data_IF_294228176238
#
_entry.id   IF_294228176238
#
_cell.length_a   1.000
_cell.length_b   1.000
_cell.length_c   1.000
_cell.angle_alpha   90.00
_cell.angle_beta   90.00
_cell.angle_gamma   90.00
#
_symmetry.space_group_name_H-M   'P 1'
#
loop_
_entity.id
_entity.type
_entity.pdbx_description
1 polymer ?
#
# COMPACT_ATOMS: atom_id res chain seq x y z
N UNK A 1 32.20 -24.72 27.63
CA UNK A 1 32.35 -23.06 27.57
C UNK A 1 31.13 -23.41 26.24
N UNK A 2 29.89 -23.26 26.43
CA UNK A 2 28.51 -22.95 26.25
C UNK A 2 28.65 -21.46 25.03
N UNK A 3 28.61 -21.32 24.20
CA UNK A 3 28.48 -20.42 23.14
C UNK A 3 26.53 -19.85 23.58
N UNK A 4 26.57 -18.90 24.44
CA UNK A 4 25.17 -18.18 24.45
C UNK A 4 25.43 -17.56 23.01
N UNK A 5 24.51 -18.06 22.02
CA UNK A 5 24.17 -16.98 21.10
C UNK A 5 23.06 -16.02 21.58
N UNK A 6 23.65 -14.58 21.44
CA UNK A 6 23.00 -13.32 21.83
C UNK A 6 21.68 -13.62 21.12
N UNK A 7 20.25 -14.23 21.32
CA UNK A 7 19.26 -14.16 20.75
C UNK A 7 18.74 -12.40 20.74
N UNK A 8 19.77 -11.77 18.86
CA UNK A 8 19.03 -10.86 18.42
C UNK A 8 17.40 -10.80 18.75
N UNK A 9 16.50 -10.04 19.61
CA UNK A 9 15.33 -9.89 19.58
C UNK A 9 14.83 -9.20 18.53
N UNK A 10 13.14 -9.28 17.97
CA UNK A 10 13.31 -8.16 17.30
C UNK A 10 13.05 -6.72 17.75
N UNK A 11 14.02 -6.26 16.92
CA UNK A 11 14.12 -4.90 17.83
C UNK A 11 14.28 -4.21 16.53
N UNK A 12 13.57 -3.02 16.40
CA UNK A 12 12.78 -2.70 15.57
C UNK A 12 13.95 -0.99 15.30
N UNK A 13 14.88 -0.48 14.60
CA UNK A 13 15.83 0.51 14.77
C UNK A 13 14.98 1.66 14.08
N UNK A 14 14.06 2.60 14.69
CA UNK A 14 12.91 3.31 13.94
C UNK A 14 13.48 4.66 13.98
N UNK A 15 13.12 5.50 13.49
CA UNK A 15 14.03 6.66 12.72
C UNK A 15 12.82 8.02 12.26
N UNK A 16 12.68 9.35 12.84
CA UNK A 16 11.58 10.07 12.80
C UNK A 16 12.34 11.12 11.27
N UNK A 17 11.62 10.94 10.30
CA UNK A 17 12.45 12.65 8.97
C UNK A 17 11.67 13.71 10.08
N UNK A 18 12.26 14.60 9.60
CA UNK A 18 12.02 16.05 9.88
C UNK A 18 10.79 16.66 8.69
N UNK A 19 10.08 17.51 8.58
CA UNK A 19 9.34 17.91 7.50
C UNK A 19 10.43 18.16 6.72
N UNK A 20 11.46 18.93 6.13
CA UNK A 20 12.29 19.15 4.90
C UNK A 20 12.56 17.50 4.34
N UNK A 21 13.28 16.57 5.59
CA UNK A 21 13.48 15.25 4.97
C UNK A 21 12.23 14.76 4.36
N UNK A 22 11.30 14.84 4.96
CA UNK A 22 10.10 13.68 4.64
C UNK A 22 9.40 14.46 3.14
N UNK A 23 9.72 15.79 2.67
CA UNK A 23 9.49 16.70 1.84
C UNK A 23 10.47 15.82 0.24
N UNK A 24 11.75 16.29 0.55
CA UNK A 24 12.47 15.44 -0.06
C UNK A 24 12.46 13.74 -0.64
N UNK A 25 12.11 13.14 0.28
CA UNK A 25 11.77 11.79 0.46
C UNK A 25 10.60 11.74 -0.71
N UNK A 26 9.43 12.24 -0.63
CA UNK A 26 7.99 12.29 -1.61
C UNK A 26 8.63 12.64 -2.50
N UNK A 27 9.68 13.88 -2.45
CA UNK A 27 9.98 13.98 -4.52
C UNK A 27 10.87 12.98 -5.02
N UNK A 28 11.39 11.95 -4.01
CA UNK A 28 12.42 10.84 -4.54
C UNK A 28 11.56 9.65 -4.91
N UNK A 29 10.30 9.42 -4.49
CA UNK A 29 9.54 8.18 -4.79
C UNK A 29 9.03 8.05 -6.00
N UNK A 30 10.30 8.39 -7.21
CA UNK A 30 9.70 8.25 -8.87
C UNK A 30 9.29 6.76 -9.20
N UNK A 31 9.45 5.50 -8.24
CA UNK A 31 9.24 4.41 -8.47
C UNK A 31 7.59 4.38 -8.09
N UNK A 32 7.04 5.06 -7.59
CA UNK A 32 5.68 5.14 -7.09
C UNK A 32 4.74 6.49 -8.11
N UNK A 33 5.75 6.91 -9.03
CA UNK A 33 5.12 8.02 -9.78
C UNK A 33 4.63 7.30 -10.86
N UNK A 34 5.97 6.36 -11.56
CA UNK A 34 6.02 5.90 -12.56
C UNK A 34 4.69 5.41 -13.13
N UNK A 35 4.11 4.67 -11.78
CA UNK A 35 3.44 3.85 -11.54
C UNK A 35 2.03 4.22 -12.36
N UNK A 36 1.93 5.83 -11.64
CA UNK A 36 0.37 6.63 -11.28
C UNK A 36 -0.17 6.87 -13.03
N UNK A 37 -1.33 6.20 -13.16
CA UNK A 37 -1.91 6.52 -14.36
C UNK A 37 -2.91 8.32 -14.33
N UNK A 38 -3.18 8.50 -15.25
CA UNK A 38 -3.73 10.41 -15.55
C UNK A 38 -5.06 9.63 -14.59
N UNK A 39 -5.96 8.83 -14.16
CA UNK A 39 -7.16 8.90 -13.59
C UNK A 39 -6.15 8.86 -11.97
N UNK A 40 -5.28 8.15 -11.42
CA UNK A 40 -4.66 8.80 -10.53
C UNK A 40 -4.28 9.96 -10.05
N UNK A 41 -3.51 10.86 -10.93
CA UNK A 41 -3.37 12.06 -10.79
C UNK A 41 -4.98 12.98 -11.11
N UNK A 42 -5.70 12.82 -11.70
CA UNK A 42 -6.80 13.52 -11.47
C UNK A 42 -7.53 13.13 -10.38
N UNK A 43 -7.82 12.05 -9.77
CA UNK A 43 -8.33 11.87 -8.49
C UNK A 43 -7.57 12.62 -7.60
N UNK A 44 -5.89 12.32 -6.92
CA UNK A 44 -5.17 12.54 -6.19
C UNK A 44 -5.11 14.06 -6.01
N UNK A 45 -5.28 14.92 -7.60
CA UNK A 45 -5.42 16.59 -7.38
C UNK A 45 -6.57 16.70 -7.46
N UNK A 46 -7.71 15.91 -7.61
CA UNK A 46 -9.30 16.81 -7.76
C UNK A 46 -9.71 17.34 -8.74
N UNK A 47 -8.69 17.48 -9.89
CA UNK A 47 -8.61 17.60 -11.50
C UNK A 47 -8.37 17.23 -12.52
N UNK A 48 -9.57 17.39 -13.75
CA UNK A 48 -8.94 16.53 -14.91
C UNK A 48 -7.63 17.32 -15.67
N UNK A 49 -7.04 16.20 -15.76
CA UNK A 49 -5.69 16.69 -16.63
C UNK A 49 -4.30 16.87 -15.33
N UNK A 50 -4.47 16.38 -14.40
CA UNK A 50 -3.59 16.83 -13.58
C UNK A 50 -2.15 16.03 -13.94
N UNK A 51 -1.40 16.75 -13.08
CA UNK A 51 0.51 16.66 -13.71
C UNK A 51 0.87 16.02 -12.40
N UNK A 52 1.80 15.36 -12.22
CA UNK A 52 2.92 15.22 -11.51
C UNK A 52 3.61 16.53 -11.01
N UNK A 53 3.85 17.58 -12.09
CA UNK A 53 4.39 18.58 -10.95
C UNK A 53 3.76 19.73 -10.53
N UNK A 54 2.05 19.05 -10.13
CA UNK A 54 1.32 19.34 -9.26
C UNK A 54 0.93 18.61 -8.05
N UNK A 55 0.80 17.15 -8.37
CA UNK A 55 0.91 16.11 -7.71
C UNK A 55 1.83 16.34 -6.15
N UNK A 56 3.43 16.27 -6.57
CA UNK A 56 4.49 15.91 -5.73
C UNK A 56 4.63 17.38 -4.87
N UNK A 57 4.18 18.86 -5.14
CA UNK A 57 4.23 19.89 -4.97
C UNK A 57 3.26 19.70 -3.42
N UNK A 58 2.03 19.16 -4.43
CA UNK A 58 1.19 19.32 -2.93
C UNK A 58 1.27 18.15 -2.33
N UNK A 59 1.91 16.68 -2.35
CA UNK A 59 2.22 15.72 -1.31
C UNK A 59 3.40 16.27 -0.44
N UNK A 60 4.21 16.88 -0.79
CA UNK A 60 5.13 17.83 0.03
C UNK A 60 4.66 18.42 1.22
N UNK A 61 3.29 19.20 0.42
CA UNK A 61 2.89 20.37 1.62
C UNK A 61 2.51 19.80 2.77
N UNK A 62 1.68 18.68 2.35
CA UNK A 62 1.60 17.84 3.36
C UNK A 62 2.10 17.66 4.30
N UNK A 63 3.43 17.54 4.34
CA UNK A 63 4.28 16.90 5.49
C UNK A 63 4.30 17.72 6.35
N UNK A 64 4.31 17.42 7.56
CA UNK A 64 4.63 18.12 9.41
C UNK A 64 5.99 17.48 9.51
N UNK A 65 6.36 18.23 10.79
CA UNK A 65 6.99 17.29 11.95
C UNK A 65 6.11 16.88 13.04
N UNK A 66 7.08 16.08 13.76
CA UNK A 66 6.88 15.08 14.92
C UNK A 66 7.16 16.00 15.85
N UNK A 67 6.20 15.97 17.02
CA UNK A 67 6.20 16.83 18.13
C UNK A 67 6.87 14.96 18.65
N UNK A 68 7.48 15.63 20.52
CA UNK A 68 8.37 14.89 21.31
C UNK A 68 6.86 14.00 21.32
N UNK A 69 6.16 14.04 22.00
CA UNK A 69 4.74 13.35 22.36
C UNK A 69 4.44 12.36 21.29
N UNK A 70 4.16 12.73 20.32
CA UNK A 70 3.45 11.81 18.73
C UNK A 70 4.90 11.05 18.65
N UNK A 71 6.41 11.09 18.88
CA UNK A 71 7.44 10.68 18.93
C UNK A 71 7.24 8.87 19.81
N UNK A 72 6.94 9.89 21.46
CA UNK A 72 6.59 8.50 21.88
C UNK A 72 5.29 7.56 22.05
N UNK A 73 4.36 8.73 21.27
CA UNK A 73 3.10 7.21 21.15
C UNK A 73 3.56 6.66 19.80
N UNK A 74 4.33 6.78 18.98
CA UNK A 74 4.82 5.88 18.48
C UNK A 74 5.54 4.39 18.99
N UNK A 75 6.51 5.17 19.68
CA UNK A 75 7.67 4.15 20.20
C UNK A 75 6.98 3.12 21.44
N UNK A 76 6.17 3.57 22.12
CA UNK A 76 4.78 2.75 22.74
C UNK A 76 4.42 1.55 21.83
N UNK A 77 3.90 1.95 20.98
CA UNK A 77 3.61 1.12 20.15
C UNK A 77 4.37 0.08 19.34
N UNK A 78 5.24 0.12 19.10
CA UNK A 78 6.48 -0.16 18.54
C UNK A 78 6.83 -1.26 19.88
N UNK A 79 7.14 -0.90 20.64
CA UNK A 79 7.78 -1.59 22.18
C UNK A 79 6.32 -2.44 22.31
N UNK A 80 5.06 -2.49 22.25
CA UNK A 80 4.39 -3.30 22.28
C UNK A 80 4.46 -4.34 21.28
N UNK A 81 4.65 -4.04 20.10
CA UNK A 81 4.93 -4.91 18.95
C UNK A 81 5.84 -5.98 19.11
N UNK A 82 6.92 -5.38 19.68
CA UNK A 82 8.36 -6.10 19.78
C UNK A 82 7.75 -7.09 20.85
N UNK A 83 7.60 -6.61 22.24
CA UNK A 83 7.47 -7.33 23.38
C UNK A 83 5.94 -8.38 22.46
N UNK A 84 5.09 -8.19 21.65
CA UNK A 84 4.06 -9.37 21.28
C UNK A 84 4.90 -10.20 20.33
N UNK A 85 5.70 -9.97 20.00
CA UNK A 85 6.59 -10.77 18.83
C UNK A 85 7.59 -11.81 19.38
N UNK A 86 8.21 -11.12 20.63
CA UNK A 86 8.92 -12.13 21.56
C UNK A 86 7.81 -12.88 22.47
N UNK A 87 7.40 -12.34 22.94
CA UNK A 87 5.98 -13.53 23.63
C UNK A 87 5.78 -14.48 22.56
N UNK A 88 5.66 -14.53 21.33
CA UNK A 88 5.20 -15.59 20.74
C UNK A 88 5.87 -16.05 19.62
N UNK A 89 7.59 -15.74 20.40
CA UNK A 89 8.46 -16.19 19.46
C UNK A 89 8.86 -16.38 18.34
N UNK A 90 8.11 -15.39 17.51
CA UNK A 90 8.28 -14.80 16.31
C UNK A 90 9.62 -14.43 15.75
N UNK A 91 10.02 -14.66 14.73
CA UNK A 91 11.24 -14.13 14.10
C UNK A 91 10.57 -13.64 12.81
N UNK A 92 10.98 -12.20 12.66
CA UNK A 92 10.44 -11.80 11.06
C UNK A 92 11.75 -11.22 10.40
N UNK A 93 11.78 -11.10 9.16
CA UNK A 93 13.15 -10.26 8.60
C UNK A 93 12.94 -8.52 8.12
N UNK A 94 12.71 -8.61 9.83
CA UNK A 94 12.77 -7.17 9.94
C UNK A 94 14.04 -5.99 9.09
N UNK A 95 13.57 -5.21 8.69
CA UNK A 95 14.44 -4.22 7.90
C UNK A 95 15.46 -3.60 9.16
N UNK A 96 16.55 -3.33 8.48
CA UNK A 96 17.69 -2.71 9.57
C UNK A 96 17.39 -1.36 9.89
N UNK A 97 16.21 -0.56 9.75
CA UNK A 97 15.74 0.38 10.10
C UNK A 97 14.28 0.91 9.53
N UNK A 98 13.65 1.40 10.20
CA UNK A 98 12.27 1.71 9.56
C UNK A 98 12.22 3.70 9.95
N UNK A 99 11.35 4.25 9.13
CA UNK A 99 11.72 5.67 8.72
C UNK A 99 9.92 6.27 8.72
N UNK A 100 9.84 6.97 9.83
CA UNK A 100 8.45 7.91 9.61
C UNK A 100 8.59 9.01 9.44
N UNK A 101 7.30 9.18 8.46
CA UNK A 101 7.28 10.66 7.99
C UNK A 101 5.58 10.64 8.45
N UNK A 102 5.12 11.81 8.54
CA UNK A 102 3.91 12.77 8.77
C UNK A 102 3.06 13.07 8.07
N UNK A 103 2.86 12.95 6.69
CA UNK A 103 1.41 14.04 6.48
C UNK A 103 0.58 13.62 6.82
N UNK A 104 -0.35 15.07 6.15
CA UNK A 104 -2.15 14.94 6.71
C UNK A 104 -2.67 14.13 5.05
N UNK A 105 -2.21 13.58 4.77
CA UNK A 105 -2.53 12.35 3.85
C UNK A 105 -3.53 13.00 2.61
N UNK A 106 -3.62 13.92 2.39
CA UNK A 106 -4.94 14.76 1.36
C UNK A 106 -4.15 14.16 -0.22
N UNK A 107 -3.34 14.46 -0.48
CA UNK A 107 -2.71 13.81 -1.76
C UNK A 107 -3.11 12.30 -2.17
N UNK A 108 -3.29 11.42 -0.86
CA UNK A 108 -3.48 9.63 -0.76
C UNK A 108 -5.15 9.85 -0.64
N UNK A 109 -5.87 10.48 -0.35
CA UNK A 109 -7.22 10.92 0.10
C UNK A 109 -7.71 10.68 1.25
N UNK A 110 -6.71 11.34 1.97
CA UNK A 110 -7.03 10.59 3.40
C UNK A 110 -6.64 9.20 4.03
N UNK A 111 -5.73 8.43 3.13
CA UNK A 111 -5.39 7.18 4.09
C UNK A 111 -4.98 7.14 5.24
N UNK A 112 -5.21 6.61 5.98
CA UNK A 112 -4.83 6.27 7.29
C UNK A 112 -2.98 6.34 7.41
N UNK A 113 -2.50 5.53 6.86
CA UNK A 113 -1.35 5.27 6.14
C UNK A 113 -0.76 4.69 4.87
N UNK A 114 0.71 4.56 4.03
CA UNK A 114 0.88 3.65 3.40
C UNK A 114 2.93 4.18 3.68
N UNK A 115 3.35 2.67 2.90
CA UNK A 115 4.86 2.52 3.14
C UNK A 115 5.42 2.59 1.69
N UNK A 116 6.77 3.30 1.53
CA UNK A 116 7.57 3.28 0.13
C UNK A 116 9.25 2.83 1.11
N UNK A 117 9.67 1.98 -0.02
CA UNK A 117 10.72 0.75 0.84
C UNK A 117 10.66 0.86 2.31
N UNK A 118 11.44 1.45 3.10
CA UNK A 118 11.33 1.09 4.79
C UNK A 118 10.54 2.36 5.23
N UNK A 119 10.10 3.09 4.33
CA UNK A 119 9.39 4.11 5.10
C UNK A 119 8.17 3.95 5.25
N UNK A 120 7.25 4.33 6.69
CA UNK A 120 6.12 4.35 6.58
C UNK A 120 5.80 6.40 6.83
N UNK A 121 4.59 6.03 5.86
CA UNK A 121 3.57 7.14 5.48
C UNK A 121 2.50 7.03 6.73
N UNK A 122 2.26 8.06 7.95
CA UNK A 122 1.72 7.86 8.67
C UNK A 122 0.87 9.06 9.10
N UNK A 123 -0.28 9.36 8.65
CA UNK A 123 -1.28 10.20 9.23
C UNK A 123 -1.11 10.82 10.38
N UNK A 124 -0.92 11.97 10.47
CA UNK A 124 -0.85 12.93 11.39
C UNK A 124 -2.03 12.61 12.31
N UNK A 125 -3.28 12.68 12.09
CA UNK A 125 -4.61 12.69 12.73
C UNK A 125 -4.70 10.73 13.60
N UNK A 126 -3.76 10.15 13.08
CA UNK A 126 -4.02 8.52 14.28
C UNK A 126 -3.60 8.79 14.79
N UNK A 127 -2.43 9.61 14.97
CA UNK A 127 -1.22 9.58 16.46
C UNK A 127 -2.48 9.92 17.53
N UNK A 128 -3.53 10.79 17.08
CA UNK A 128 -4.89 10.87 17.90
C UNK A 128 -5.48 9.89 18.42
N UNK A 129 -5.71 8.84 17.74
CA UNK A 129 -6.81 7.95 18.07
C UNK A 129 -6.09 7.21 19.26
N UNK A 130 -6.94 6.04 19.37
CA UNK A 130 -6.78 4.48 20.91
C UNK A 130 -5.34 4.19 20.08
N UNK A 131 -4.50 3.84 20.98
CA UNK A 131 -3.57 2.84 21.28
C UNK A 131 -3.49 1.39 20.36
N UNK A 132 -4.37 1.05 20.36
CA UNK A 132 -4.82 0.03 19.74
C UNK A 132 -4.70 -0.36 18.15
N UNK A 133 -5.92 0.75 18.06
CA UNK A 133 -6.12 1.22 16.51
C UNK A 133 -4.66 1.40 15.71
N UNK A 134 -3.25 1.85 16.71
CA UNK A 134 -1.80 2.64 16.11
C UNK A 134 -1.03 1.65 16.00
N UNK A 135 -1.37 0.64 17.21
CA UNK A 135 -0.77 -0.67 16.93
C UNK A 135 -1.10 -1.70 15.50
N UNK A 136 -2.58 -2.03 15.21
CA UNK A 136 -2.69 -2.51 14.49
C UNK A 136 -2.41 -2.10 13.11
N UNK A 137 -2.10 -0.92 13.10
CA UNK A 137 -1.86 -0.20 11.91
C UNK A 137 -0.65 0.08 11.64
N UNK A 138 0.54 0.39 12.60
CA UNK A 138 1.69 0.17 12.22
C UNK A 138 2.08 -1.58 12.09
N UNK A 139 1.61 -2.28 12.72
CA UNK A 139 1.91 -4.03 12.39
C UNK A 139 1.69 -4.02 10.88
N UNK A 140 0.43 -3.54 10.59
CA UNK A 140 -0.13 -3.47 8.77
C UNK A 140 0.92 -3.01 8.14
N UNK A 141 1.61 -1.73 8.35
CA UNK A 141 2.81 -1.16 7.90
C UNK A 141 3.64 -1.68 7.48
N UNK A 142 4.23 -2.42 8.85
CA UNK A 142 5.36 -3.42 8.68
C UNK A 142 5.21 -4.33 7.95
N UNK A 143 4.03 -5.00 7.93
CA UNK A 143 3.88 -5.90 6.48
C UNK A 143 4.17 -5.82 5.48
N UNK A 144 3.60 -4.61 4.94
CA UNK A 144 4.16 -4.58 3.59
C UNK A 144 5.94 -4.00 3.48
N UNK A 145 6.11 -3.69 4.45
CA UNK A 145 7.84 -3.48 4.77
C UNK A 145 8.43 -4.64 4.30
N UNK A 146 7.98 -5.68 5.17
CA UNK A 146 8.58 -7.16 5.62
C UNK A 146 8.84 -7.86 4.12
N UNK A 147 7.38 -7.74 3.59
CA UNK A 147 7.04 -8.40 2.54
C UNK A 147 7.90 -8.25 1.17
N UNK A 148 8.09 -6.75 1.18
CA UNK A 148 8.68 -6.13 0.32
C UNK A 148 10.32 -6.22 0.34
N UNK A 149 10.76 -6.77 1.45
CA UNK A 149 12.11 -6.85 1.82
C UNK A 149 12.50 -8.55 1.69
N UNK A 150 11.86 -9.54 1.63
CA UNK A 150 11.88 -10.67 2.15
C UNK A 150 11.19 -11.24 1.26
N UNK A 151 11.18 -11.52 -0.45
CA UNK A 151 10.86 -12.45 -0.95
C UNK A 151 10.42 -13.64 -0.99
N UNK A 152 11.00 -14.43 -0.12
CA UNK A 152 10.45 -15.89 0.44
C UNK A 152 9.78 -15.65 1.71
N UNK A 153 9.52 -14.63 2.57
CA UNK A 153 8.63 -14.16 3.43
C UNK A 153 6.95 -14.25 3.34
N UNK A 154 7.17 -13.26 1.88
CA UNK A 154 6.01 -12.62 1.23
C UNK A 154 5.80 -13.81 0.53
N UNK A 155 6.09 -14.64 -0.27
CA UNK A 155 5.75 -15.78 -0.91
C UNK A 155 5.03 -17.47 0.44
N UNK A 156 5.75 -17.16 1.35
CA UNK A 156 5.55 -18.11 2.45
C UNK A 156 3.98 -17.47 3.07
N UNK A 157 3.69 -16.54 3.28
CA UNK A 157 2.39 -15.84 3.99
C UNK A 157 1.60 -15.36 2.85
N UNK A 158 1.78 -15.20 1.68
CA UNK A 158 0.77 -15.36 0.64
C UNK A 158 0.13 -16.80 0.11
N UNK A 159 0.88 -18.11 0.13
CA UNK A 159 0.69 -18.78 -0.16
C UNK A 159 -0.31 -20.04 1.40
N UNK A 160 -0.57 -19.33 2.42
CA UNK A 160 -0.80 -19.24 3.88
C UNK A 160 -2.26 -18.71 3.46
N UNK A 161 -2.97 -17.95 2.26
CA UNK A 161 -3.99 -17.51 2.22
C UNK A 161 -4.41 -17.68 1.23
N UNK A 162 -3.85 -18.79 0.26
CA UNK A 162 -4.00 -18.98 -1.09
C UNK A 162 -3.95 -18.45 -2.37
N UNK A 163 -3.13 -17.40 -1.96
CA UNK A 163 -1.93 -16.36 -3.23
C UNK A 163 -1.04 -17.08 -3.74
N UNK A 164 -0.71 -17.36 -4.93
CA UNK A 164 0.45 -17.54 -5.86
C UNK A 164 1.21 -16.40 -6.25
N UNK A 165 2.41 -16.31 -5.81
CA UNK A 165 3.65 -14.87 -6.41
C UNK A 165 4.00 -15.67 -7.33
N UNK A 166 4.17 -14.68 -8.39
CA UNK A 166 4.77 -15.09 -10.02
C UNK A 166 6.20 -14.19 -9.90
N UNK A 167 7.30 -14.54 -10.94
CA UNK A 167 8.38 -13.89 -10.69
C UNK A 167 8.35 -12.92 -11.78
N UNK A 168 6.95 -12.08 -12.15
CA UNK A 168 6.96 -11.19 -12.89
C UNK A 168 5.44 -10.61 -13.03
N UNK A 169 5.18 -9.27 -13.40
CA UNK A 169 4.30 -8.62 -12.87
C UNK A 169 2.89 -8.83 -14.06
N UNK A 170 1.69 -9.08 -13.54
CA UNK A 170 0.67 -9.75 -14.55
C UNK A 170 0.42 -8.41 -15.70
N UNK A 171 0.26 -8.87 -17.10
CA UNK A 171 0.21 -8.21 -17.99
C UNK A 171 -1.39 -8.10 -18.76
N UNK A 172 -1.71 -6.49 -18.59
CA UNK A 172 -3.44 -5.94 -18.38
C UNK A 172 -2.78 -5.41 -20.51
N UNK A 173 -4.29 -5.87 -20.54
CA UNK A 173 -4.89 -4.88 -21.65
C UNK A 173 -4.45 -3.36 -21.09
N UNK A 174 -4.49 -2.52 -22.21
CA UNK A 174 -3.91 -1.20 -22.12
C UNK A 174 -5.56 -0.42 -21.71
N UNK A 175 -6.72 -0.31 -21.71
CA UNK A 175 -7.69 -0.38 -21.28
C UNK A 175 -8.07 -0.26 -20.06
N UNK A 176 -7.39 -1.63 -19.60
CA UNK A 176 -7.43 -2.28 -18.20
C UNK A 176 -6.33 -1.06 -17.48
N UNK A 177 -5.44 -1.05 -17.60
CA UNK A 177 -4.51 -0.51 -17.32
C UNK A 177 -4.76 1.45 -16.81
N UNK A 178 -5.48 1.38 -17.69
CA UNK A 178 -5.90 3.35 -17.47
C UNK A 178 -6.79 3.44 -16.49
N UNK A 179 -7.21 2.22 -15.94
CA UNK A 179 -8.80 2.65 -14.70
C UNK A 179 -7.64 1.79 -13.72
N UNK A 180 -6.48 1.14 -13.62
CA UNK A 180 -6.02 0.46 -12.41
C UNK A 180 -5.92 1.27 -11.47
N UNK A 181 -5.60 1.80 -9.84
CA UNK A 181 -5.28 2.16 -9.37
C UNK A 181 -4.07 2.07 -8.44
N UNK A 182 -3.44 3.02 -8.80
CA UNK A 182 -1.80 2.87 -8.29
C UNK A 182 -2.10 2.77 -6.89
N UNK A 183 -1.50 1.85 -5.84
CA UNK A 183 -1.42 1.62 -4.78
C UNK A 183 0.06 2.26 -4.13
N UNK A 184 0.48 3.09 -3.20
CA UNK A 184 1.89 2.62 -2.97
C UNK A 184 2.30 1.46 -2.34
N UNK A 185 1.83 0.72 -1.20
CA UNK A 185 1.97 -0.26 -0.79
C UNK A 185 1.84 -1.47 -1.82
N UNK A 186 1.61 -1.13 -2.99
CA UNK A 186 1.54 -2.32 -3.71
C UNK A 186 2.55 -1.85 -4.74
N UNK A 187 3.63 -2.42 -4.79
CA UNK A 187 4.49 -2.14 -6.11
C UNK A 187 4.70 -2.76 -7.38
N UNK A 188 4.02 -4.55 -7.24
CA UNK A 188 3.93 -5.50 -8.40
C UNK A 188 2.52 -5.85 -7.93
N UNK A 189 2.05 -5.95 -8.95
CA UNK A 189 0.74 -6.81 -9.12
C UNK A 189 1.28 -8.10 -10.04
N UNK A 190 1.64 -9.01 -9.39
CA UNK A 190 2.59 -10.29 -9.80
C UNK A 190 1.81 -11.43 -8.92
N UNK A 191 0.52 -11.20 -8.28
CA UNK A 191 0.37 -12.45 -7.59
C UNK A 191 -1.71 -12.75 -8.14
N UNK A 192 -1.92 -13.98 -7.59
CA UNK A 192 -2.73 -14.71 -8.05
C UNK A 192 -3.52 -15.41 -7.00
N UNK A 193 -4.77 -15.37 -6.93
CA UNK A 193 -5.15 -17.09 -6.00
C UNK A 193 -7.04 -17.28 -6.71
N UNK A 194 -7.26 -18.63 -6.75
CA UNK A 194 -7.74 -19.31 -7.00
C UNK A 194 -9.82 -18.97 -6.68
N UNK A 195 -10.51 -18.65 -7.22
CA UNK A 195 -11.57 -17.87 -7.48
C UNK A 195 -12.99 -19.10 -8.16
N UNK A 196 -13.78 -18.58 -6.83
CA UNK A 196 -14.82 -20.09 -7.87
C UNK A 196 -16.08 -18.93 -7.86
N UNK A 197 -16.43 -18.78 -9.08
CA UNK A 197 -16.88 -17.47 -10.14
C UNK A 197 -18.13 -18.67 -10.67
N UNK A 198 -19.62 -17.97 -10.42
CA UNK A 198 -20.78 -18.59 -11.14
C UNK A 198 -20.43 -19.92 -11.40
N UNK A 199 -20.06 -20.93 -10.22
CA UNK A 199 -19.53 -22.34 -10.11
C UNK A 199 -18.30 -22.48 -10.82
N UNK A 200 -17.10 -21.88 -11.16
CA UNK A 200 -16.26 -22.22 -12.05
C UNK A 200 -14.83 -21.52 -11.15
N UNK A 201 -14.04 -22.55 -11.34
CA UNK A 201 -13.05 -22.12 -10.39
C UNK A 201 -11.83 -21.15 -11.71
N UNK A 202 -11.37 -19.64 -11.49
CA UNK A 202 -10.80 -19.10 -11.87
C UNK A 202 -9.76 -18.84 -11.49
N UNK A 203 -8.75 -18.29 -12.12
CA UNK A 203 -6.91 -17.64 -11.64
C UNK A 203 -7.64 -16.44 -11.80
N UNK A 204 -7.52 -15.39 -10.92
CA UNK A 204 -7.89 -14.25 -10.73
C UNK A 204 -6.55 -13.64 -10.31
N UNK A 205 -6.30 -11.84 -10.53
CA UNK A 205 -5.45 -10.99 -9.76
C UNK A 205 -6.97 -10.39 -9.07
N UNK A 206 -6.34 -9.90 -7.74
CA UNK A 206 -6.78 -8.70 -7.07
C UNK A 206 -6.53 -7.35 -7.28
N UNK A 207 -7.28 -6.29 -7.75
CA UNK A 207 -6.58 -5.03 -8.12
C UNK A 207 -7.60 -3.97 -7.87
N UNK A 208 -7.02 -2.98 -7.71
CA UNK A 208 -7.80 -1.28 -7.36
C UNK A 208 -7.84 -0.73 -8.84
N UNK A 209 -9.43 -0.62 -9.65
CA UNK A 209 -9.65 -0.21 -10.00
C UNK A 209 -10.99 0.66 -9.80
N UNK A 210 -10.28 2.16 -11.00
CA UNK A 210 -11.52 3.08 -11.20
C UNK A 210 -12.64 2.79 -11.66
N UNK A 211 -13.72 2.52 -11.26
CA UNK A 211 -14.89 2.97 -11.60
C UNK A 211 -15.58 4.07 -12.56
N UNK A 212 -15.42 5.14 -12.37
CA UNK A 212 -15.43 6.58 -13.05
C UNK A 212 -14.07 7.18 -13.10
N UNK A 213 -13.92 7.79 -14.22
CA UNK A 213 -12.75 9.45 -13.89
C UNK A 213 -13.44 10.59 -13.38
N UNK A 214 -12.56 10.99 -12.35
CA UNK A 214 -12.60 12.19 -11.70
C UNK A 214 -13.46 13.26 -12.47
N UNK A 215 -13.23 13.31 -13.98
CA UNK A 215 -14.35 14.33 -14.48
C UNK A 215 -15.56 14.00 -14.56
N UNK A 216 -16.04 12.39 -14.60
CA UNK A 216 -17.65 12.05 -14.40
C UNK A 216 -17.96 11.61 -13.00
N UNK A 217 -17.15 11.68 -12.40
CA UNK A 217 -17.68 11.41 -10.97
C UNK A 217 -18.06 13.00 -10.48
N UNK A 218 -16.88 13.94 -10.58
CA UNK A 218 -17.61 15.40 -10.35
C UNK A 218 -18.96 15.81 -10.84
N UNK A 219 -19.19 15.84 -11.63
CA UNK A 219 -20.15 15.79 -12.99
C UNK A 219 -21.58 15.15 -12.18
N UNK A 220 -21.23 14.03 -11.82
CA UNK A 220 -22.47 13.30 -11.57
C UNK A 220 -22.95 13.60 -9.86
N UNK A 221 -22.04 13.63 -9.13
CA UNK A 221 -21.74 13.43 -7.91
C UNK A 221 -21.62 14.43 -7.44
N UNK A 222 -20.88 15.92 -7.77
CA UNK A 222 -20.50 17.13 -7.37
C UNK A 222 -19.39 17.08 -6.44
N UNK A 223 -19.86 17.93 -5.57
CA UNK A 223 -18.96 18.15 -3.57
C UNK A 223 -18.84 16.11 -3.42
N UNK A 224 -19.70 15.66 -3.76
CA UNK A 224 -19.69 13.98 -2.98
C UNK A 224 -18.63 13.56 -3.68
N UNK A 225 -18.36 13.62 -4.80
CA UNK A 225 -17.14 12.81 -5.60
C UNK A 225 -16.15 12.39 -4.77
N UNK A 226 -15.73 11.38 -4.44
CA UNK A 226 -14.94 11.49 -3.12
C UNK A 226 -14.22 9.83 -4.13
N UNK A 227 -12.99 9.73 -4.01
CA UNK A 227 -11.36 9.00 -4.08
C UNK A 227 -12.49 7.43 -3.90
N UNK A 228 -12.86 7.17 -2.77
CA UNK A 228 -13.23 5.40 -1.72
C UNK A 228 -14.73 5.35 -2.48
N UNK A 229 -15.29 6.62 -3.23
CA UNK A 229 -16.47 5.84 -3.57
C UNK A 229 -16.25 5.79 -5.52
N UNK A 230 -15.28 5.77 -5.76
CA UNK A 230 -15.28 5.45 -6.86
C UNK A 230 -14.07 4.75 -7.35
N UNK A 231 -13.07 3.91 -6.38
CA UNK A 231 -12.85 2.77 -6.54
C UNK A 231 -13.43 1.48 -6.60
N UNK A 232 -13.18 0.44 -7.40
CA UNK A 232 -13.50 -0.90 -6.76
C UNK A 232 -12.57 -1.57 -6.41
N UNK A 233 -12.25 -2.84 -5.24
CA UNK A 233 -11.53 -4.09 -5.56
C UNK A 233 -12.10 -5.03 -6.22
N UNK A 234 -11.68 -5.51 -7.63
CA UNK A 234 -12.05 -6.30 -8.60
C UNK A 234 -11.34 -7.60 -8.83
N UNK A 235 -12.32 -8.53 -9.10
CA UNK A 235 -11.02 -10.07 -9.54
C UNK A 235 -11.30 -9.88 -11.29
N UNK A 236 -9.99 -9.75 -11.39
CA UNK A 236 -9.61 -10.14 -12.84
C UNK A 236 -9.33 -11.09 -13.55
N UNK A 237 -10.62 -12.38 -13.93
CA UNK A 237 -9.51 -13.44 -14.60
C UNK A 237 -8.38 -13.74 -15.20
N UNK A 238 -7.35 -14.73 -14.93
CA UNK A 238 -6.29 -14.85 -15.90
C UNK A 238 -6.77 -15.74 -17.08
N UNK A 239 -6.04 -15.65 -17.86
CA UNK A 239 -6.07 -16.28 -19.45
C UNK A 239 -5.53 -17.73 -18.56
N UNK A 240 -6.15 -18.88 -18.99
CA UNK A 240 -5.63 -20.60 -18.91
C UNK A 240 -4.74 -20.77 -20.24
N UNK A 241 -4.57 -20.27 -21.06
CA UNK A 241 -3.59 -20.86 -21.91
C UNK A 241 -2.19 -20.21 -22.17
N UNK A 242 -1.31 -21.34 -21.52
CA UNK A 242 0.08 -20.60 -21.81
C UNK A 242 0.90 -19.65 -20.66
N UNK A 243 2.27 -19.95 -20.76
CA UNK A 243 3.24 -18.90 -19.83
C UNK A 243 3.08 -17.53 -19.55
N UNK A 244 2.01 -16.62 -20.41
CA UNK A 244 1.80 -15.62 -20.20
C UNK A 244 0.67 -15.53 -19.75
N UNK A 245 0.55 -14.62 -18.39
CA UNK A 245 -0.46 -14.56 -17.45
C UNK A 245 -1.33 -12.97 -18.34
N UNK A 246 -1.80 -13.43 -19.48
CA UNK A 246 -3.05 -12.18 -20.31
C UNK A 246 -4.04 -12.52 -19.57
N UNK A 247 -4.87 -11.09 -19.61
CA UNK A 247 -6.37 -10.83 -19.81
C UNK A 247 -7.07 -11.18 -20.29
N UNK A 248 -8.02 -12.39 -20.75
CA UNK A 248 -9.22 -12.03 -22.09
C UNK A 248 -9.72 -10.96 -21.84
N UNK A 249 -9.65 -10.37 -23.55
CA UNK A 249 -9.85 -9.42 -24.69
C UNK A 249 -12.09 -8.79 -23.90
N UNK A 250 -12.85 -10.20 -23.54
CA UNK A 250 -13.71 -9.85 -23.12
C UNK A 250 -14.46 -9.93 -22.12
N UNK A 251 -13.46 -9.57 -20.99
CA UNK A 251 -14.25 -10.00 -19.50
C UNK A 251 -14.17 -8.55 -18.73
N UNK A 252 -15.39 -7.81 -18.82
CA UNK A 252 -15.60 -7.16 -17.81
C UNK A 252 -15.22 -7.37 -15.97
N UNK A 253 -14.57 -6.45 -15.65
CA UNK A 253 -14.32 -6.56 -13.79
C UNK A 253 -15.60 -7.38 -13.41
N UNK A 254 -15.69 -8.43 -12.58
CA UNK A 254 -16.52 -8.66 -12.10
C UNK A 254 -16.54 -7.99 -10.64
N UNK A 255 -17.28 -7.20 -10.55
CA UNK A 255 -17.19 -6.44 -9.01
C UNK A 255 -18.16 -7.39 -7.87
N UNK A 256 -17.14 -7.63 -6.72
CA UNK A 256 -17.52 -8.11 -5.84
C UNK A 256 -17.48 -7.39 -4.84
N UNK A 257 -18.87 -6.64 -4.46
CA UNK A 257 -18.94 -6.13 -3.40
C UNK A 257 -19.17 -6.88 -2.26
N UNK A 258 -18.03 -6.52 -1.46
CA UNK A 258 -17.76 -7.03 -0.04
C UNK A 258 -18.48 -5.80 1.04
#
# INVERSE_FOLDING_TARGET
MSNIKETVGNKLNIRFASREEGQQLIQRNTHYYHRLTQMDLDWRCMKQGATLDELIPFAQSNVLDFTDRDKDIIMQAVEFIEYRLDELECRLPLPGEVLFITPNMEDESNAAAYTSGNMIFLKYSCLERRSSFLRELITHELFHIITRHSPEFRQKMYSLIGFTVMDHDIEFPERTKRRLMANPDVEHIDNYAEFTIDGVKRQCALVAYFAKSWAEASKLEGPLATFFNNYHTVLLPLNSSGPSSQLSSDNLPLSLYV
#
